data_IF_309852677552
#
_entry.id   IF_309852677552
#
_cell.length_a   1.000
_cell.length_b   1.000
_cell.length_c   1.000
_cell.angle_alpha   90.00
_cell.angle_beta   90.00
_cell.angle_gamma   90.00
#
_symmetry.space_group_name_H-M   'P 1'
#
loop_
_entity.id
_entity.type
_entity.pdbx_description
1 polymer ?
#
# COMPACT_ATOMS: atom_id res chain seq x y z
N UNK A 1 34.46 2.01 16.30
CA UNK A 1 32.91 2.67 16.92
C UNK A 1 32.14 3.45 15.51
N UNK A 2 31.46 2.12 15.11
CA UNK A 2 30.21 2.49 14.35
C UNK A 2 29.05 3.13 14.64
N UNK A 3 28.66 2.62 16.17
CA UNK A 3 27.00 3.06 16.37
C UNK A 3 26.86 4.59 16.21
N UNK A 4 27.86 5.12 16.71
CA UNK A 4 27.34 6.82 16.50
C UNK A 4 27.32 7.22 15.68
N UNK A 5 27.45 6.84 13.89
CA UNK A 5 27.26 7.44 13.19
C UNK A 5 25.92 7.31 12.56
N UNK A 6 25.99 6.01 13.15
CA UNK A 6 23.95 5.24 13.08
C UNK A 6 23.25 5.78 14.02
N UNK A 7 23.64 6.02 15.05
CA UNK A 7 22.54 7.03 15.76
C UNK A 7 22.32 8.63 15.24
N UNK A 8 23.46 9.16 14.80
CA UNK A 8 23.35 10.00 14.34
C UNK A 8 22.04 10.00 13.31
N UNK A 9 22.70 9.53 12.33
CA UNK A 9 21.82 9.38 10.91
C UNK A 9 20.01 8.81 10.66
N UNK A 10 20.30 7.78 12.24
CA UNK A 10 18.86 8.13 12.41
C UNK A 10 17.92 9.00 12.95
N UNK A 11 18.29 9.64 14.16
CA UNK A 11 18.07 10.93 14.78
C UNK A 11 17.99 12.22 13.44
N UNK A 12 18.98 12.28 12.11
CA UNK A 12 18.33 12.90 11.62
C UNK A 12 17.47 12.57 10.91
N UNK A 13 17.44 11.45 10.50
CA UNK A 13 16.40 10.85 9.14
C UNK A 13 14.88 10.97 10.07
N UNK A 14 14.51 10.79 11.32
CA UNK A 14 13.57 11.28 11.91
C UNK A 14 13.36 12.71 12.12
N UNK A 15 14.02 13.70 12.31
CA UNK A 15 13.38 14.82 12.39
C UNK A 15 13.46 15.25 10.66
N UNK A 16 13.69 15.18 9.99
CA UNK A 16 13.59 15.20 8.63
C UNK A 16 12.15 14.65 8.29
N UNK A 17 11.86 13.76 8.37
CA UNK A 17 11.11 13.03 8.61
C UNK A 17 9.24 13.49 8.96
N UNK A 18 9.69 14.07 10.06
CA UNK A 18 8.96 14.60 11.16
C UNK A 18 8.47 16.25 10.51
N UNK A 19 9.52 16.95 9.83
CA UNK A 19 9.37 18.06 9.18
C UNK A 19 8.58 18.00 8.08
N UNK A 20 8.95 17.14 7.09
CA UNK A 20 8.03 16.47 6.22
C UNK A 20 6.29 16.84 6.12
N UNK A 21 6.02 15.69 7.40
CA UNK A 21 4.83 15.48 7.90
C UNK A 21 3.61 16.26 8.25
N UNK A 22 5.12 17.45 9.45
CA UNK A 22 4.22 18.62 9.62
C UNK A 22 4.36 19.83 8.69
N UNK A 23 4.76 19.75 7.87
CA UNK A 23 4.73 20.29 6.57
C UNK A 23 3.68 20.23 5.42
N UNK A 24 3.67 18.77 5.65
CA UNK A 24 2.34 18.34 4.60
C UNK A 24 0.86 18.21 5.37
N UNK A 25 0.73 18.43 6.91
CA UNK A 25 -0.14 18.64 7.20
C UNK A 25 -0.64 20.47 6.84
N UNK A 26 0.40 21.20 7.70
CA UNK A 26 -0.10 22.41 7.28
C UNK A 26 -0.43 22.94 6.21
N UNK A 27 0.43 22.44 4.82
CA UNK A 27 -0.27 22.61 3.50
C UNK A 27 -1.05 21.90 3.04
N UNK A 28 -1.88 20.80 3.42
CA UNK A 28 -3.38 20.16 3.34
C UNK A 28 -4.44 21.12 4.13
N UNK A 29 -4.21 22.09 5.61
CA UNK A 29 -5.06 23.03 6.38
C UNK A 29 -5.19 23.70 5.27
N UNK A 30 -3.84 24.31 5.03
CA UNK A 30 -3.70 25.72 4.06
C UNK A 30 -4.91 25.40 2.82
N UNK A 31 -5.20 24.10 1.97
CA UNK A 31 -5.79 24.37 0.51
C UNK A 31 -6.97 23.49 0.80
N UNK A 32 -7.36 22.77 1.69
CA UNK A 32 -8.75 22.71 2.09
C UNK A 32 -9.49 23.58 3.11
N UNK A 33 -8.81 24.02 3.77
CA UNK A 33 -9.47 24.75 4.94
C UNK A 33 -10.03 23.66 6.36
N UNK A 34 -9.47 22.86 5.92
CA UNK A 34 -10.02 21.46 6.81
C UNK A 34 -9.32 21.69 8.36
N UNK A 35 -9.94 21.65 9.12
CA UNK A 35 -9.74 21.10 10.70
C UNK A 35 -8.82 19.99 10.68
N UNK A 36 -7.63 20.56 11.76
CA UNK A 36 -6.04 19.83 12.01
C UNK A 36 -5.96 17.91 11.64
N UNK A 37 -7.47 17.45 12.34
CA UNK A 37 -7.65 16.30 13.00
C UNK A 37 -8.08 15.33 11.23
N UNK A 38 -8.68 16.24 10.40
CA UNK A 38 -8.99 15.53 9.27
C UNK A 38 -7.78 15.69 8.35
N UNK A 39 -7.27 16.95 8.41
CA UNK A 39 -6.43 17.30 7.25
C UNK A 39 -5.38 16.33 7.84
N UNK A 40 -4.94 15.40 9.03
CA UNK A 40 -3.53 14.72 9.40
C UNK A 40 -4.46 13.35 9.01
N UNK A 41 -5.72 12.99 8.80
CA UNK A 41 -5.72 11.90 8.03
C UNK A 41 -5.95 11.66 6.02
N UNK A 42 -6.52 12.85 5.92
CA UNK A 42 -5.90 13.23 4.21
C UNK A 42 -4.74 12.97 4.17
N UNK A 43 -3.79 13.70 5.06
CA UNK A 43 -2.23 13.51 4.85
C UNK A 43 -1.98 11.92 4.83
N UNK A 44 -2.06 11.36 5.51
CA UNK A 44 -1.82 9.94 5.40
C UNK A 44 -2.39 9.00 4.68
N UNK A 45 -3.53 9.42 3.87
CA UNK A 45 -4.16 9.03 2.86
C UNK A 45 -3.10 9.27 1.31
N UNK A 46 -2.87 11.00 1.33
CA UNK A 46 -2.05 11.25 0.27
C UNK A 46 -0.47 10.90 0.56
N UNK A 47 -0.28 10.63 1.59
CA UNK A 47 0.85 10.31 2.14
C UNK A 47 1.15 8.35 0.86
N UNK A 48 0.08 7.83 0.73
CA UNK A 48 -0.29 6.66 0.08
C UNK A 48 0.18 6.59 -2.07
N UNK A 49 -0.34 8.11 -1.68
CA UNK A 49 -0.08 8.43 -3.28
C UNK A 49 1.13 9.98 -3.62
N UNK A 50 2.74 8.52 -4.13
CA UNK A 50 3.60 8.97 -3.68
C UNK A 50 4.25 10.32 -4.43
N UNK A 51 3.22 10.91 -4.98
CA UNK A 51 3.74 12.16 -5.47
C UNK A 51 2.87 13.25 -5.52
N UNK A 52 1.33 12.98 -4.34
CA UNK A 52 0.76 14.30 -3.69
C UNK A 52 1.34 14.83 -2.35
N UNK A 53 1.92 13.40 -1.43
CA UNK A 53 2.16 13.86 -0.32
C UNK A 53 3.36 14.91 -0.09
N UNK A 54 4.76 14.66 -1.15
CA UNK A 54 5.63 15.76 -0.89
C UNK A 54 5.10 16.61 -1.96
N UNK A 55 4.42 17.00 -3.03
CA UNK A 55 3.65 18.06 -3.24
C UNK A 55 3.18 19.16 -2.36
N UNK A 56 2.46 18.42 -1.36
CA UNK A 56 1.03 19.21 -0.71
C UNK A 56 2.22 19.85 0.76
N UNK A 57 3.56 18.36 1.00
CA UNK A 57 4.34 19.26 1.87
C UNK A 57 5.33 20.17 1.25
N UNK A 58 5.75 20.35 0.01
CA UNK A 58 6.30 21.62 -0.65
C UNK A 58 5.85 22.24 -0.41
N UNK A 59 4.26 22.76 -1.11
CA UNK A 59 3.45 23.34 -0.41
C UNK A 59 3.09 24.66 0.53
N UNK A 60 2.99 23.53 1.88
CA UNK A 60 3.05 24.48 3.03
C UNK A 60 3.94 24.72 3.60
N UNK A 61 5.75 24.36 2.96
CA UNK A 61 6.87 24.55 3.09
C UNK A 61 7.26 26.22 3.06
N UNK A 62 6.89 26.07 1.82
CA UNK A 62 6.42 27.46 1.45
C UNK A 62 5.83 28.64 1.45
N UNK A 63 4.31 28.03 1.50
CA UNK A 63 3.51 29.37 1.59
C UNK A 63 2.64 29.34 2.96
N UNK A 64 3.51 28.63 3.79
CA UNK A 64 2.88 28.76 5.38
C UNK A 64 4.31 28.88 6.28
N UNK A 65 5.12 27.90 5.84
CA UNK A 65 6.25 28.14 6.68
C UNK A 65 7.09 29.46 5.91
N UNK A 66 7.15 30.04 4.79
CA UNK A 66 7.63 31.15 4.29
C UNK A 66 9.25 30.44 3.76
N UNK A 67 9.85 29.28 3.80
CA UNK A 67 11.14 28.68 3.53
C UNK A 67 11.57 29.23 1.95
N UNK A 68 12.89 29.53 1.91
CA UNK A 68 13.22 29.09 0.36
C UNK A 68 13.00 28.09 -0.34
N UNK A 69 12.75 28.32 -1.64
CA UNK A 69 12.54 27.18 -2.53
C UNK A 69 13.91 26.06 -2.74
N UNK A 70 14.97 26.59 -2.64
CA UNK A 70 16.30 25.56 -2.36
C UNK A 70 16.32 24.10 -1.60
N UNK A 71 16.15 24.67 -0.12
CA UNK A 71 16.45 23.91 0.96
C UNK A 71 14.93 23.10 0.64
N UNK A 72 13.45 23.99 0.75
CA UNK A 72 12.55 22.53 0.86
C UNK A 72 12.86 22.11 -0.52
N UNK A 73 13.05 22.25 -1.64
CA UNK A 73 13.54 21.44 -2.64
C UNK A 73 14.47 19.95 -2.12
N UNK A 74 15.40 20.34 -1.47
CA UNK A 74 15.87 19.48 -1.06
C UNK A 74 15.66 18.45 -0.02
N UNK A 75 14.67 18.61 0.63
CA UNK A 75 14.20 18.25 1.92
C UNK A 75 12.64 17.28 1.16
N UNK A 76 12.38 17.59 0.44
CA UNK A 76 11.23 16.78 -0.22
C UNK A 76 11.72 15.73 -1.29
N UNK A 77 12.62 16.16 -1.80
CA UNK A 77 13.30 15.35 -3.18
C UNK A 77 14.58 14.54 -3.04
N UNK A 78 15.33 14.88 -1.84
CA UNK A 78 16.04 14.30 -1.35
C UNK A 78 16.31 12.61 -2.09
N UNK A 79 15.29 11.82 -2.06
CA UNK A 79 15.37 10.62 -2.27
C UNK A 79 15.59 10.78 -4.17
N UNK A 80 14.98 11.30 -4.93
CA UNK A 80 15.15 11.76 -5.94
C UNK A 80 16.81 12.04 -6.52
N UNK A 81 17.31 12.81 -5.23
CA UNK A 81 18.47 13.29 -5.92
C UNK A 81 19.20 12.39 -5.38
N UNK A 82 19.09 11.08 -4.51
CA UNK A 82 20.47 10.12 -3.95
C UNK A 82 20.14 9.13 -5.27
N UNK A 83 18.84 8.71 -5.78
CA UNK A 83 18.28 7.79 -7.39
C UNK A 83 19.10 8.43 -7.74
N UNK A 84 18.97 9.74 -8.79
CA UNK A 84 19.56 10.29 -10.09
C UNK A 84 21.64 9.95 -9.34
N UNK A 85 21.94 10.35 -8.66
CA UNK A 85 23.21 10.24 -7.98
C UNK A 85 23.64 8.82 -8.35
N UNK A 86 23.05 7.74 -7.75
CA UNK A 86 23.08 6.58 -7.68
C UNK A 86 23.21 6.23 -9.16
N UNK A 87 21.65 6.30 -9.74
CA UNK A 87 22.26 6.40 -11.57
C UNK A 87 23.39 6.51 -12.30
N UNK A 88 23.65 7.87 -12.26
CA UNK A 88 24.54 8.42 -12.93
C UNK A 88 26.23 7.89 -12.33
N UNK A 89 26.33 7.54 -11.24
CA UNK A 89 27.83 6.71 -10.40
C UNK A 89 27.41 5.39 -11.01
N UNK A 90 26.93 4.73 -11.99
CA UNK A 90 26.82 3.79 -12.54
C UNK A 90 26.51 2.15 -11.72
N UNK A 91 25.93 2.84 -10.19
CA UNK A 91 24.88 1.53 -9.58
C UNK A 91 23.66 1.03 -10.34
N UNK A 92 23.63 1.33 -11.72
CA UNK A 92 22.63 0.07 -12.57
C UNK A 92 22.54 -0.73 -12.27
N UNK A 93 23.34 -1.86 -11.79
CA UNK A 93 23.46 -3.35 -11.56
C UNK A 93 22.23 -2.87 -10.33
N UNK A 94 21.91 -2.10 -9.09
CA UNK A 94 21.17 -2.26 -8.31
C UNK A 94 20.11 -1.98 -8.43
N UNK A 95 19.64 -1.13 -9.57
CA UNK A 95 18.48 -0.55 -10.42
C UNK A 95 17.52 -1.76 -10.86
N UNK A 96 18.16 -2.19 -11.81
CA UNK A 96 17.49 -3.53 -12.42
C UNK A 96 16.98 -4.59 -11.01
N UNK A 97 17.96 -4.39 -10.66
CA UNK A 97 17.40 -5.63 -8.88
C UNK A 97 16.08 -5.09 -8.19
N UNK A 98 15.99 -3.39 -8.37
CA UNK A 98 14.72 -2.63 -7.64
C UNK A 98 13.12 -3.20 -8.88
N UNK A 99 13.47 -2.92 -10.23
CA UNK A 99 12.71 -3.21 -10.89
C UNK A 99 12.26 -4.44 -11.18
N UNK A 100 12.80 -5.61 -11.05
CA UNK A 100 12.66 -6.88 -10.68
C UNK A 100 11.29 -7.05 -9.55
N UNK A 101 11.94 -6.55 -8.43
CA UNK A 101 11.08 -6.55 -7.15
C UNK A 101 9.83 -5.50 -7.20
N UNK A 102 9.26 -4.76 -7.83
CA UNK A 102 8.54 -3.80 -8.19
C UNK A 102 7.68 -4.42 -9.03
N UNK A 103 7.84 -5.32 -9.92
CA UNK A 103 7.23 -6.20 -10.81
C UNK A 103 6.08 -6.79 -10.72
N UNK A 104 5.90 -7.51 -9.38
CA UNK A 104 4.85 -7.79 -9.24
C UNK A 104 3.62 -7.09 -8.68
N UNK A 105 3.71 -5.46 -9.14
CA UNK A 105 2.74 -4.83 -8.36
C UNK A 105 2.14 -4.20 -9.59
N UNK A 106 2.77 -4.02 -10.97
CA UNK A 106 2.37 -3.48 -11.94
C UNK A 106 2.00 -4.40 -12.96
N UNK A 107 2.58 -5.72 -12.90
CA UNK A 107 2.01 -7.06 -13.57
C UNK A 107 0.86 -7.39 -12.91
N UNK A 108 -0.74 -6.02 -13.42
CA UNK A 108 -1.92 -6.64 -13.33
C UNK A 108 -2.24 -8.22 -13.65
N UNK A 109 -2.33 -8.96 -12.88
CA UNK A 109 -2.91 -10.22 -13.37
C UNK A 109 -4.10 -9.67 -14.15
N UNK A 110 -4.45 -9.27 -15.58
CA UNK A 110 -5.30 -10.18 -16.21
C UNK A 110 -6.27 -11.47 -15.19
N UNK A 111 -7.19 -10.97 -14.69
CA UNK A 111 -7.95 -12.18 -14.47
C UNK A 111 -8.82 -12.78 -15.49
N UNK A 112 -7.96 -13.86 -15.80
CA UNK A 112 -8.50 -15.09 -17.35
C UNK A 112 -9.35 -15.35 -16.19
N UNK A 113 -10.88 -15.01 -16.43
CA UNK A 113 -11.94 -16.39 -16.35
C UNK A 113 -11.86 -17.78 -16.97
N UNK A 114 -11.41 -18.31 -16.38
CA UNK A 114 -11.45 -19.69 -16.46
C UNK A 114 -12.34 -20.34 -16.98
N UNK A 115 -13.08 -20.55 -18.05
CA UNK A 115 -14.13 -20.71 -18.63
C UNK A 115 -14.87 -22.36 -18.42
N UNK A 116 -14.19 -22.63 -17.61
CA UNK A 116 -13.94 -24.39 -16.12
C UNK A 116 -14.98 -24.26 -15.34
N UNK A 117 -14.59 -23.15 -14.76
CA UNK A 117 -15.93 -22.50 -13.48
C UNK A 117 -17.16 -22.31 -13.76
N UNK A 118 -17.69 -22.66 -15.27
CA UNK A 118 -19.03 -22.09 -15.31
C UNK A 118 -19.51 -23.40 -16.19
N UNK A 119 -20.38 -24.24 -15.26
CA UNK A 119 -21.26 -25.24 -15.55
C UNK A 119 -20.99 -26.74 -15.03
N UNK A 120 -21.84 -26.87 -13.34
CA UNK A 120 -21.66 -28.45 -13.18
C UNK A 120 -22.17 -29.01 -14.29
N UNK A 121 -22.16 -30.22 -15.02
CA UNK A 121 -22.38 -31.15 -16.03
C UNK A 121 -23.83 -31.69 -14.90
N UNK A 122 -24.62 -31.24 -14.95
CA UNK A 122 -25.66 -31.75 -14.17
C UNK A 122 -26.29 -32.80 -15.34
N UNK A 123 -25.67 -34.24 -14.84
CA UNK A 123 -26.00 -35.43 -15.07
C UNK A 123 -26.76 -36.16 -14.35
N UNK A 124 -28.58 -35.70 -14.76
CA UNK A 124 -29.58 -36.51 -14.44
C UNK A 124 -29.49 -38.17 -14.68
N UNK A 125 -28.74 -38.60 -13.80
CA UNK A 125 -29.35 -40.25 -14.34
C UNK A 125 -31.03 -40.47 -14.13
N UNK A 126 -31.43 -40.61 -15.01
CA UNK A 126 -32.60 -41.70 -15.70
C UNK A 126 -32.57 -42.58 -14.98
N UNK A 127 -32.73 -43.05 -14.21
CA UNK A 127 -32.92 -44.86 -13.52
C UNK A 127 -34.38 -45.36 -14.17
N UNK A 128 -33.58 -45.83 -15.18
CA UNK A 128 -34.92 -47.08 -15.37
C UNK A 128 -34.99 -48.09 -14.63
N UNK A 129 -36.30 -48.80 -14.12
CA UNK A 129 -36.54 -49.77 -13.57
C UNK A 129 -35.85 -49.61 -11.77
N UNK A 130 -37.24 -48.47 -11.05
CA UNK A 130 -38.07 -49.82 -10.64
C UNK A 130 -37.90 -51.44 -9.81
N UNK A 131 -37.72 -51.05 -8.70
CA UNK A 131 -37.47 -51.95 -7.60
C UNK A 131 -36.83 -51.66 -6.60
N UNK A 132 -37.64 -50.97 -5.78
CA UNK A 132 -37.38 -50.73 -4.35
C UNK A 132 -38.13 -50.34 -3.49
N UNK A 133 -39.58 -50.59 -3.51
CA UNK A 133 -40.07 -50.51 -1.81
C UNK A 133 -39.83 -49.52 -0.84
N UNK A 134 -40.38 -49.15 -0.79
CA UNK A 134 -40.88 -48.45 0.45
C UNK A 134 -40.58 -48.96 1.56
N UNK A 135 -39.89 -48.02 2.62
CA UNK A 135 -39.82 -48.11 3.95
C UNK A 135 -38.97 -46.88 4.70
N UNK A 136 -39.22 -45.60 5.01
CA UNK A 136 -39.79 -45.20 6.21
C UNK A 136 -39.00 -45.68 7.14
N UNK A 137 -38.60 -45.09 8.51
CA UNK A 137 -38.11 -45.38 9.07
C UNK A 137 -37.11 -45.86 9.73
N UNK A 138 -35.84 -45.17 10.79
CA UNK A 138 -36.04 -44.99 11.66
C UNK A 138 -34.55 -43.72 12.23
N UNK A 139 -35.55 -42.69 13.25
CA UNK A 139 -34.64 -41.75 14.09
C UNK A 139 -33.87 -42.43 14.80
N UNK A 140 -32.92 -42.44 15.07
CA UNK A 140 -32.02 -42.78 15.82
C UNK A 140 -31.36 -41.94 17.20
N UNK A 141 -32.38 -41.80 17.81
CA UNK A 141 -32.61 -41.10 19.62
C UNK A 141 -30.72 -41.48 19.90
N UNK A 142 -29.74 -40.74 19.88
CA UNK A 142 -28.55 -40.82 21.37
C UNK A 142 -29.10 -40.67 22.44
N UNK A 143 -28.95 -41.64 23.31
CA UNK A 143 -28.91 -41.93 24.48
C UNK A 143 -28.00 -41.74 25.59
N UNK A 144 -28.08 -40.88 26.49
CA UNK A 144 -26.49 -40.28 27.67
C UNK A 144 -26.67 -41.74 28.06
N UNK A 145 -25.50 -41.78 28.53
CA UNK A 145 -24.87 -43.05 29.46
C UNK A 145 -24.14 -42.22 30.84
N UNK A 146 -24.58 -42.65 31.98
CA UNK A 146 -24.86 -42.34 33.66
C UNK A 146 -23.39 -41.38 33.78
#
# INVERSE_FOLDING_TARGET
MPFKRISLFVFFYIVITALQYLASIDGLIHILGLHWIFAGFAAILLFLVPALGPATGFYGAIVVWKWPIIPVLFLFFWPYFVYGALVLFGSARLLMYWKNTIWPFYSGKRFRFRKDDIEPEFNVKENASTDQTIEAHAIEYKKPEE
#
